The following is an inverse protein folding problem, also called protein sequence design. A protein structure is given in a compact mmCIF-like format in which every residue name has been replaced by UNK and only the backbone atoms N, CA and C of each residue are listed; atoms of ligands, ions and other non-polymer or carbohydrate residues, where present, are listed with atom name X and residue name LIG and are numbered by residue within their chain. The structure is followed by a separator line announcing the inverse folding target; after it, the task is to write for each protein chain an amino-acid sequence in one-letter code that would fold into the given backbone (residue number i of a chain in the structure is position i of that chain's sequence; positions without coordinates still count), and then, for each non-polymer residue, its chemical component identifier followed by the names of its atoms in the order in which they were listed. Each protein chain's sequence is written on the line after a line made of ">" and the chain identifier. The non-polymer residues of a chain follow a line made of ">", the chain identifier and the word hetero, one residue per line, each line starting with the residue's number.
data_IF_208002332847
#
_entry.id   IF_208002332847
#
_cell.length_a   1.000
_cell.length_b   1.000
_cell.length_c   1.000
_cell.angle_alpha   90.00
_cell.angle_beta   90.00
_cell.angle_gamma   90.00
#
_symmetry.space_group_name_H-M   'P 1'
#
loop_
_entity.id
_entity.type
_entity.pdbx_description
1 polymer ?
#
# COMPACT_ATOMS: atom_id res chain seq x y z
N UNK A 1 -43.20 -33.74 -44.08
CA UNK A 1 -43.74 -32.76 -45.15
C UNK A 1 -41.80 -32.62 -46.00
N UNK A 2 -41.77 -33.17 -46.48
CA UNK A 2 -40.32 -32.68 -47.54
C UNK A 2 -40.45 -31.43 -48.51
N UNK A 3 -39.31 -30.86 -48.80
CA UNK A 3 -39.36 -30.70 -49.98
C UNK A 3 -37.38 -30.08 -49.78
N UNK A 4 -36.53 -30.47 -51.16
CA UNK A 4 -35.65 -30.91 -51.23
C UNK A 4 -34.42 -29.65 -52.30
N UNK A 5 -33.38 -30.02 -52.41
CA UNK A 5 -32.19 -29.73 -53.42
C UNK A 5 -31.58 -28.23 -52.93
N UNK A 6 -30.11 -28.13 -53.83
CA UNK A 6 -30.02 -29.18 -54.71
C UNK A 6 -27.88 -28.74 -54.39
N UNK A 7 -27.42 -30.54 -54.64
CA UNK A 7 -26.35 -30.36 -55.23
C UNK A 7 -25.55 -29.43 -56.51
N UNK A 8 -24.15 -29.46 -56.44
CA UNK A 8 -22.81 -29.69 -56.36
C UNK A 8 -21.66 -28.82 -56.22
N UNK A 9 -20.56 -28.59 -55.92
CA UNK A 9 -19.57 -28.58 -56.84
C UNK A 9 -18.59 -28.74 -56.36
N UNK A 10 -17.53 -30.42 -56.73
CA UNK A 10 -16.24 -30.84 -56.38
C UNK A 10 -15.30 -29.97 -56.79
N UNK A 11 -14.23 -29.61 -55.87
CA UNK A 11 -12.70 -29.25 -56.50
C UNK A 11 -12.12 -29.99 -55.55
N UNK A 12 -11.57 -31.56 -56.61
CA UNK A 12 -10.13 -31.95 -56.38
C UNK A 12 -9.25 -31.11 -56.36
N UNK A 13 -8.09 -31.02 -55.55
CA UNK A 13 -7.14 -30.54 -55.50
C UNK A 13 -6.20 -31.60 -54.55
N UNK A 14 -5.47 -32.38 -55.68
CA UNK A 14 -4.00 -33.47 -54.98
C UNK A 14 -2.92 -33.03 -54.87
N UNK A 15 -2.01 -32.99 -53.53
CA UNK A 15 -0.86 -32.75 -54.16
C UNK A 15 -0.01 -33.28 -52.32
N UNK A 16 0.86 -33.86 -52.46
CA UNK A 16 1.59 -34.15 -51.57
C UNK A 16 1.99 -33.86 -50.14
N UNK A 17 2.38 -34.69 -49.17
CA UNK A 17 2.44 -34.91 -47.43
C UNK A 17 3.72 -33.72 -47.65
N UNK A 18 3.50 -33.39 -45.99
CA UNK A 18 5.05 -34.16 -45.15
C UNK A 18 4.03 -33.75 -43.41
N UNK A 19 4.35 -34.99 -42.83
CA UNK A 19 4.63 -35.50 -41.64
C UNK A 19 5.61 -34.69 -41.15
N UNK A 20 5.18 -33.11 -40.45
CA UNK A 20 5.85 -32.42 -39.54
C UNK A 20 5.35 -32.69 -37.98
N UNK A 21 6.15 -33.33 -37.15
CA UNK A 21 5.97 -33.36 -35.57
C UNK A 21 6.01 -31.41 -35.23
N UNK A 22 4.68 -31.38 -34.70
CA UNK A 22 4.77 -29.86 -34.33
C UNK A 22 5.86 -30.22 -33.35
N UNK A 23 6.53 -28.67 -33.02
CA UNK A 23 7.35 -28.33 -31.52
C UNK A 23 7.15 -29.08 -30.12
N UNK A 24 7.72 -29.51 -29.17
CA UNK A 24 7.27 -29.38 -27.91
C UNK A 24 6.65 -27.54 -27.35
N UNK A 25 5.59 -27.78 -27.02
CA UNK A 25 5.42 -26.44 -25.62
C UNK A 25 6.56 -25.98 -25.36
N UNK A 26 6.85 -24.38 -24.88
CA UNK A 26 7.80 -24.17 -24.17
C UNK A 26 7.25 -24.27 -22.98
N UNK A 27 8.03 -24.65 -21.72
CA UNK A 27 7.51 -24.50 -20.45
C UNK A 27 7.07 -23.21 -19.86
N UNK A 28 6.10 -22.88 -19.60
CA UNK A 28 5.67 -21.84 -18.63
C UNK A 28 6.75 -21.30 -17.83
N UNK A 29 7.22 -20.07 -18.60
CA UNK A 29 7.54 -18.71 -18.36
C UNK A 29 7.34 -18.46 -16.91
N UNK A 30 7.80 -19.04 -15.75
CA UNK A 30 7.78 -18.38 -14.70
C UNK A 30 7.91 -16.93 -14.71
N UNK A 31 7.41 -16.29 -15.05
CA UNK A 31 7.69 -14.79 -14.87
C UNK A 31 7.44 -14.11 -12.97
N UNK A 32 8.62 -14.80 -12.65
CA UNK A 32 8.81 -14.36 -11.70
C UNK A 32 8.57 -12.92 -11.47
N UNK A 33 7.81 -12.05 -11.12
CA UNK A 33 7.65 -11.00 -10.71
C UNK A 33 8.81 -10.43 -9.98
N UNK A 34 9.65 -9.99 -10.30
CA UNK A 34 10.77 -9.40 -9.26
C UNK A 34 10.12 -8.63 -8.02
N UNK A 35 9.84 -9.35 -7.08
CA UNK A 35 9.37 -8.15 -6.19
C UNK A 35 10.20 -7.34 -6.09
N UNK A 36 9.76 -6.00 -5.43
CA UNK A 36 10.67 -4.73 -5.21
C UNK A 36 11.19 -4.89 -4.13
N UNK A 37 12.54 -5.03 -3.72
CA UNK A 37 13.34 -4.95 -2.65
C UNK A 37 13.38 -3.87 -1.95
N UNK A 38 12.38 -2.98 -2.10
CA UNK A 38 12.49 -1.49 -1.41
C UNK A 38 10.21 -1.50 -0.68
N UNK A 39 10.92 -1.33 0.07
CA UNK A 39 9.45 -1.09 1.04
C UNK A 39 8.28 -0.20 0.43
N UNK A 40 7.35 -0.47 -0.69
CA UNK A 40 6.84 0.18 -1.09
C UNK A 40 6.18 1.71 -0.26
N UNK A 41 6.86 2.24 0.86
CA UNK A 41 6.27 3.06 1.38
C UNK A 41 6.74 4.99 0.16
N UNK A 42 5.15 5.17 -0.12
CA UNK A 42 5.38 6.38 -0.51
C UNK A 42 5.65 7.28 0.15
N UNK A 43 7.21 7.74 0.23
CA UNK A 43 7.42 8.76 1.41
C UNK A 43 7.60 10.07 0.50
N UNK A 44 6.67 11.11 0.95
CA UNK A 44 6.43 12.78 0.12
C UNK A 44 7.13 13.42 0.87
N UNK A 45 8.14 14.35 0.40
CA UNK A 45 8.51 15.84 1.18
C UNK A 45 7.94 17.19 0.76
N UNK A 46 6.95 17.15 -0.29
CA UNK A 46 6.25 18.12 -0.79
C UNK A 46 5.63 18.56 0.29
N UNK A 47 4.75 19.78 -0.44
CA UNK A 47 3.43 20.28 0.86
C UNK A 47 2.39 19.16 1.33
N UNK A 48 2.09 19.38 2.23
CA UNK A 48 1.18 18.35 2.80
C UNK A 48 -0.51 18.90 2.23
N UNK A 49 -1.61 17.76 1.74
CA UNK A 49 -2.24 17.79 1.16
C UNK A 49 -3.53 19.12 2.00
N UNK A 50 -4.43 19.95 0.93
CA UNK A 50 -4.69 20.56 2.08
C UNK A 50 -5.62 20.98 3.39
N UNK A 51 -6.41 19.54 3.27
CA UNK A 51 -7.39 19.38 4.13
C UNK A 51 -6.64 19.17 5.39
N UNK A 52 -4.90 18.48 4.98
CA UNK A 52 -3.93 18.03 6.10
C UNK A 52 -3.15 19.15 6.74
N UNK A 53 -3.23 20.14 6.40
CA UNK A 53 -2.11 21.54 6.61
C UNK A 53 -2.76 21.87 7.68
N UNK A 54 -4.14 22.49 7.99
CA UNK A 54 -4.61 22.94 8.86
C UNK A 54 -4.06 22.53 10.27
N UNK A 55 -3.78 23.57 10.57
CA UNK A 55 -2.75 23.85 12.07
C UNK A 55 -1.20 24.06 11.87
N UNK A 56 -0.95 24.03 10.68
CA UNK A 56 0.53 23.97 10.37
C UNK A 56 0.97 25.51 10.10
N UNK A 57 1.90 26.06 10.29
CA UNK A 57 2.31 27.53 10.12
C UNK A 57 3.41 27.52 9.41
N UNK A 58 3.35 28.15 8.00
CA UNK A 58 4.79 28.27 7.12
C UNK A 58 4.90 26.98 5.90
N UNK A 59 5.80 27.07 5.73
CA UNK A 59 6.44 25.90 4.55
C UNK A 59 5.98 24.40 5.27
N UNK A 60 4.94 23.89 4.60
CA UNK A 60 4.43 22.77 5.41
C UNK A 60 5.45 21.39 4.65
N UNK A 61 6.63 21.73 4.29
CA UNK A 61 7.72 20.44 3.71
C UNK A 61 8.12 19.46 4.82
N UNK A 62 7.13 18.75 4.98
CA UNK A 62 7.37 17.44 6.26
C UNK A 62 7.32 16.45 5.95
N UNK A 63 8.08 15.11 5.94
CA UNK A 63 8.29 13.74 5.37
C UNK A 63 6.90 13.70 5.82
N UNK A 64 6.23 13.06 4.43
CA UNK A 64 4.85 12.34 5.12
C UNK A 64 4.50 11.09 4.52
N UNK A 65 3.27 10.40 4.59
CA UNK A 65 3.04 8.94 3.95
C UNK A 65 1.42 9.50 3.56
N UNK A 66 0.60 9.38 2.52
CA UNK A 66 -0.40 9.51 2.00
C UNK A 66 -0.81 8.11 1.97
N UNK A 67 -1.91 7.38 2.66
CA UNK A 67 -2.48 5.98 3.10
C UNK A 67 -2.95 6.36 1.42
N UNK A 68 -3.34 4.63 1.36
CA UNK A 68 -3.78 4.07 -0.25
C UNK A 68 -4.94 4.49 -0.61
N UNK A 69 -6.01 5.35 0.50
CA UNK A 69 -7.00 5.47 -0.18
C UNK A 69 -6.96 7.03 -0.09
N UNK A 70 -6.21 7.56 0.56
CA UNK A 70 -6.06 9.01 0.43
C UNK A 70 -7.00 9.86 1.95
N UNK A 71 -7.41 8.83 2.48
CA UNK A 71 -8.44 9.22 3.88
C UNK A 71 -7.55 9.77 5.03
N UNK A 72 -5.99 9.31 5.60
CA UNK A 72 -5.23 9.30 5.86
C UNK A 72 -3.77 10.10 5.58
N UNK A 73 -2.86 10.86 6.23
CA UNK A 73 -1.85 11.25 6.32
C UNK A 73 -1.38 10.96 7.77
N UNK A 74 0.49 9.97 7.09
CA UNK A 74 0.51 9.96 8.18
C UNK A 74 2.18 10.76 8.40
N UNK A 75 2.17 12.16 9.62
CA UNK A 75 3.01 13.50 9.35
C UNK A 75 4.42 12.88 9.90
N UNK A 76 5.50 12.50 10.03
CA UNK A 76 6.51 11.64 10.00
C UNK A 76 7.56 12.54 10.68
N UNK A 77 7.59 13.12 12.12
CA UNK A 77 8.07 14.16 12.56
C UNK A 77 9.46 13.25 13.51
N UNK A 78 9.43 12.10 13.21
CA UNK A 78 10.54 11.29 14.02
C UNK A 78 11.36 10.50 12.61
N UNK A 79 11.00 11.10 11.14
CA UNK A 79 11.88 10.82 10.36
C UNK A 79 13.18 10.83 10.60
N UNK A 80 14.36 10.14 9.99
CA UNK A 80 13.35 8.73 9.61
C UNK A 80 13.30 7.49 10.99
N UNK A 81 12.29 6.70 10.92
CA UNK A 81 11.17 5.94 12.13
C UNK A 81 12.93 4.74 12.13
N UNK A 82 12.93 4.66 13.90
CA UNK A 82 14.32 3.69 13.90
C UNK A 82 13.69 3.20 14.94
N UNK A 83 14.09 1.42 14.85
CA UNK A 83 14.36 0.72 15.75
C UNK A 83 15.64 0.71 16.91
N UNK A 84 15.49 0.57 17.89
CA UNK A 84 16.61 0.24 18.56
C UNK A 84 17.23 1.55 19.30
N UNK A 85 16.40 2.33 18.92
CA UNK A 85 16.87 3.85 19.41
C UNK A 85 17.63 3.87 20.45
N UNK A 86 18.38 4.84 20.90
CA UNK A 86 19.50 5.63 22.08
C UNK A 86 18.51 6.56 22.15
N UNK A 87 19.62 7.67 22.76
CA UNK A 87 19.24 8.95 22.25
C UNK A 87 19.02 9.64 21.05
N UNK A 88 18.33 10.72 20.97
CA UNK A 88 17.42 10.74 19.51
C UNK A 88 16.23 11.42 19.20
N UNK A 89 15.16 11.79 18.38
CA UNK A 89 13.90 12.41 18.17
C UNK A 89 13.39 11.08 17.97
N UNK A 90 12.07 11.37 18.54
CA UNK A 90 11.03 9.69 18.76
C UNK A 90 10.80 9.51 17.45
N UNK A 91 10.35 8.27 17.48
CA UNK A 91 8.99 7.87 16.61
C UNK A 91 8.13 8.61 15.97
N UNK A 92 7.76 10.10 16.47
CA UNK A 92 6.79 10.99 16.63
C UNK A 92 6.01 10.97 15.61
N UNK A 93 4.77 10.61 15.01
CA UNK A 93 4.00 10.55 14.06
C UNK A 93 2.61 11.27 14.26
N UNK A 94 1.73 12.47 13.10
CA UNK A 94 1.05 12.56 13.62
C UNK A 94 -0.32 12.01 12.49
N UNK A 95 -0.97 11.79 12.72
CA UNK A 95 -2.22 11.12 12.00
C UNK A 95 -3.03 12.24 11.73
N UNK A 96 -3.40 12.58 10.45
CA UNK A 96 -4.61 13.22 10.20
C UNK A 96 -5.12 12.89 9.16
N UNK A 97 -6.25 12.77 9.62
CA UNK A 97 -7.50 12.24 8.98
C UNK A 97 -8.70 12.71 7.75
N UNK A 98 -8.43 13.02 7.26
CA UNK A 98 -9.65 13.31 5.92
C UNK A 98 -10.96 13.65 6.71
N UNK A 99 -11.79 14.91 6.42
CA UNK A 99 -12.81 15.36 7.32
C UNK A 99 -13.41 14.43 6.11
N UNK A 100 -14.85 13.52 6.83
CA UNK A 100 -15.93 13.17 6.63
C UNK A 100 -16.67 13.99 5.91
N UNK A 101 -16.99 13.65 4.70
CA UNK A 101 -18.08 14.74 3.85
C UNK A 101 -19.25 15.02 5.03
N UNK A 102 -19.72 16.38 4.83
CA UNK A 102 -20.56 16.74 6.04
C UNK A 102 -20.37 17.08 7.10
N UNK A 103 -19.40 16.53 7.50
CA UNK A 103 -18.84 16.33 9.44
C UNK A 103 -18.44 17.67 9.57
N UNK A 104 -18.71 18.36 10.62
CA UNK A 104 -18.87 19.49 11.28
C UNK A 104 -17.12 19.85 12.03
N UNK A 105 -16.37 18.80 11.84
CA UNK A 105 -15.53 18.40 12.64
C UNK A 105 -15.19 17.58 13.37
N UNK A 106 -14.52 16.14 13.36
CA UNK A 106 -14.90 15.08 14.23
C UNK A 106 -13.48 15.01 14.92
N UNK A 107 -13.17 15.95 15.49
CA UNK A 107 -12.27 15.96 16.73
C UNK A 107 -13.23 14.82 17.96
N UNK A 108 -13.91 14.29 17.75
CA UNK A 108 -14.54 13.03 18.41
C UNK A 108 -14.55 11.81 17.68
N UNK A 109 -13.63 11.50 17.55
CA UNK A 109 -13.28 10.15 16.53
C UNK A 109 -12.75 8.81 17.71
N UNK A 110 -13.35 7.55 17.63
CA UNK A 110 -13.16 6.58 18.22
C UNK A 110 -11.55 6.35 17.88
N UNK A 111 -11.22 5.63 18.46
CA UNK A 111 -9.77 5.19 19.02
C UNK A 111 -8.78 4.62 17.31
N UNK A 112 -8.16 5.50 17.21
CA UNK A 112 -7.54 4.54 16.00
C UNK A 112 -6.34 3.83 16.26
N UNK A 113 -6.84 2.49 15.95
CA UNK A 113 -6.18 1.12 15.81
C UNK A 113 -5.33 0.71 14.32
N UNK A 114 -4.19 0.40 15.17
CA UNK A 114 -3.29 0.51 14.14
C UNK A 114 -2.32 -0.94 13.88
N UNK A 115 -2.87 -1.99 12.91
CA UNK A 115 -2.18 -2.80 12.91
C UNK A 115 -1.16 -3.41 11.93
N UNK A 116 0.28 -3.51 12.55
CA UNK A 116 0.93 -3.24 11.43
C UNK A 116 2.20 -4.61 10.93
N UNK A 117 1.61 -5.20 10.14
CA UNK A 117 2.27 -6.41 9.73
C UNK A 117 4.09 -6.41 9.16
N UNK A 118 5.34 -6.88 9.66
CA UNK A 118 6.18 -6.64 8.68
C UNK A 118 6.25 -7.54 7.69
N UNK A 119 6.78 -6.99 6.35
CA UNK A 119 7.07 -7.54 5.31
C UNK A 119 8.01 -8.51 5.48
N UNK A 120 7.67 -10.15 4.73
CA UNK A 120 8.28 -11.05 4.53
C UNK A 120 8.08 -11.83 5.93
N UNK A 121 7.42 -11.59 6.72
CA UNK A 121 6.90 -12.75 8.30
C UNK A 121 5.54 -12.62 8.72
N UNK A 122 5.33 -13.44 9.44
CA UNK A 122 4.22 -13.58 10.22
C UNK A 122 4.17 -12.65 11.36
N UNK A 123 5.34 -11.42 11.57
CA UNK A 123 5.40 -10.81 12.91
C UNK A 123 4.23 -9.59 12.76
N UNK A 124 3.42 -9.29 13.77
CA UNK A 124 2.20 -8.40 14.00
C UNK A 124 2.16 -7.62 15.27
N UNK A 125 2.25 -6.48 14.77
CA UNK A 125 1.72 -5.82 16.56
C UNK A 125 0.64 -5.07 16.08
N UNK A 126 -0.47 -4.67 17.31
CA UNK A 126 -1.10 -3.49 17.22
C UNK A 126 -0.67 -2.70 18.34
N UNK A 127 -0.67 -1.15 17.47
CA UNK A 127 -0.89 0.27 18.48
C UNK A 127 -2.31 1.00 18.24
N UNK A 128 -2.47 1.58 18.88
CA UNK A 128 -3.64 2.40 19.52
C UNK A 128 -3.33 3.94 19.84
N UNK A 129 -4.27 4.93 19.31
CA UNK A 129 -4.28 6.40 19.30
C UNK A 129 -4.86 6.95 19.52
N UNK A 130 -4.91 6.67 21.46
CA UNK A 130 -6.41 7.26 22.62
C UNK A 130 -6.58 8.68 21.67
N UNK A 131 -8.46 8.61 21.69
CA UNK A 131 -8.84 9.74 20.71
C UNK A 131 -8.85 10.20 19.21
N UNK A 132 -8.82 8.83 19.04
CA UNK A 132 -8.59 8.99 17.27
C UNK A 132 -7.58 9.31 16.68
N UNK A 133 -7.09 9.88 15.23
CA UNK A 133 -6.25 9.89 14.30
C UNK A 133 -5.63 11.11 15.09
N UNK A 134 -4.52 11.30 15.64
CA UNK A 134 -3.69 12.42 15.98
C UNK A 134 -2.02 12.02 16.45
N UNK A 135 -1.69 13.31 16.99
CA UNK A 135 -0.18 12.87 17.75
C UNK A 135 -0.05 11.63 18.59
N UNK A 136 1.15 10.78 18.12
CA UNK A 136 1.46 9.91 18.60
C UNK A 136 3.42 9.08 18.63
N UNK A 137 3.31 8.23 19.44
CA UNK A 137 4.81 7.70 19.37
C UNK A 137 4.50 6.59 18.94
N UNK A 138 5.03 6.14 17.29
CA UNK A 138 4.93 4.76 16.98
C UNK A 138 6.39 3.46 16.69
N UNK A 139 6.66 3.09 17.80
CA UNK A 139 7.61 1.99 18.25
C UNK A 139 6.77 0.30 17.40
N UNK A 140 8.08 0.34 16.17
CA UNK A 140 7.88 -1.04 15.98
C UNK A 140 8.97 -1.92 16.26
N UNK A 141 8.60 -2.99 16.97
CA UNK A 141 9.81 -4.12 17.55
C UNK A 141 10.75 -4.61 16.40
N UNK A 142 10.91 -4.01 15.20
CA UNK A 142 12.35 -4.17 14.11
C UNK A 142 12.42 -3.40 13.16
N UNK A 143 13.33 -3.35 12.40
CA UNK A 143 13.60 -2.64 11.13
C UNK A 143 13.23 -3.12 10.22
N UNK A 144 13.05 -2.34 8.98
CA UNK A 144 12.33 -3.11 7.91
C UNK A 144 11.22 -2.41 7.21
N UNK A 145 10.55 -3.03 6.40
CA UNK A 145 9.18 -2.65 5.69
C UNK A 145 7.73 -3.02 6.77
N UNK A 146 7.20 -1.67 6.83
CA UNK A 146 5.96 -2.36 8.01
C UNK A 146 4.80 -2.11 6.91
N UNK A 147 3.90 -2.97 6.68
CA UNK A 147 2.53 -2.88 6.38
C UNK A 147 1.19 -2.96 7.45
N UNK A 148 0.99 -1.27 7.46
CA UNK A 148 0.04 -0.77 8.41
C UNK A 148 -1.66 -1.17 8.08
N UNK A 149 -1.92 -1.31 8.35
CA UNK A 149 -4.19 -0.86 8.35
C UNK A 149 -4.35 -0.39 9.76
N UNK A 150 -4.86 1.08 8.81
CA UNK A 150 -5.49 2.06 9.98
C UNK A 150 -7.28 1.86 9.90
N UNK A 151 -7.45 1.66 11.56
CA UNK A 151 -8.43 1.32 11.38
C UNK A 151 -9.34 2.30 12.82
N UNK A 152 -10.34 3.20 12.09
CA UNK A 152 -11.03 4.26 13.15
C UNK A 152 -12.37 5.09 12.68
N UNK A 153 -13.34 5.15 13.19
CA UNK A 153 -14.40 5.23 13.55
C UNK A 153 -14.95 4.77 12.38
N UNK A 154 -15.08 3.47 11.83
CA UNK A 154 -15.88 2.85 10.65
C UNK A 154 -15.13 3.33 9.52
N UNK A 155 -13.98 3.98 9.80
CA UNK A 155 -12.93 4.35 8.54
C UNK A 155 -11.56 3.34 8.70
N UNK A 156 -11.29 2.76 6.80
CA UNK A 156 -10.08 1.88 7.14
C UNK A 156 -9.37 2.85 6.20
N UNK A 157 -8.01 2.48 6.13
CA UNK A 157 -6.91 3.14 5.05
C UNK A 157 -5.61 2.20 5.99
N UNK A 158 -4.57 2.26 4.74
CA UNK A 158 -3.37 1.38 4.71
C UNK A 158 -2.16 2.11 3.87
N UNK A 159 -1.21 2.42 4.86
CA UNK A 159 0.50 2.63 3.94
C UNK A 159 1.44 1.95 4.60
N UNK A 160 2.49 2.22 4.38
CA UNK A 160 3.87 1.65 4.41
C UNK A 160 4.72 2.44 5.23
N UNK A 161 5.29 1.90 6.09
CA UNK A 161 6.34 2.52 6.77
C UNK A 161 7.75 1.55 6.64
N UNK A 162 8.51 2.54 6.22
CA UNK A 162 10.29 1.73 6.40
C UNK A 162 10.54 2.21 8.19
N UNK A 163 11.44 1.00 8.90
CA UNK A 163 11.90 1.87 10.08
C UNK A 163 13.62 0.95 9.76
N UNK A 164 14.35 2.20 10.13
CA UNK A 164 15.85 1.99 9.89
C UNK A 164 16.29 1.20 10.99
N UNK A 165 17.46 0.34 11.30
CA UNK A 165 18.28 0.20 12.37
C UNK A 165 18.81 1.31 13.01
N UNK A 166 18.86 1.58 14.57
CA UNK A 166 19.91 2.24 14.92
C UNK A 166 21.59 2.53 14.39
N UNK A 167 21.83 3.33 14.28
CA UNK A 167 23.67 3.37 13.69
C UNK A 167 23.83 2.93 15.29
N UNK A 168 25.25 1.63 15.16
CA UNK A 168 25.60 1.17 16.76
C UNK A 168 26.59 1.81 16.65
#
# INVERSE_FOLDING_TARGET
>A
MSRPGRVLVVSVVVLAGCTTAGPPDPPPSDVASAASTGCPSRLDTGPLPEWADAGFSGDTRVPHVLGARGDIVAVLFGHPLTHGRGDGPANKVLWVARPAPGATDPATSATLVITATRDGTATRVTREVAGGPGPSILDLPAPGCWHLRLDWSGRVDTLDLTYRSAAG
#
